data_IF_679379536395
#
_entry.id   IF_679379536395
#
_cell.length_a   1.000
_cell.length_b   1.000
_cell.length_c   1.000
_cell.angle_alpha   90.00
_cell.angle_beta   90.00
_cell.angle_gamma   90.00
#
_symmetry.space_group_name_H-M   'P 1'
#
loop_
_entity.id
_entity.type
_entity.pdbx_description
1 polymer ?
#
# COMPACT_ATOMS: atom_id res chain seq x y z
N UNK A 1 -10.46 1.53 26.01
CA UNK A 1 -9.71 1.85 24.64
C UNK A 1 -10.38 0.46 23.57
N UNK A 2 -10.79 1.13 22.55
CA UNK A 2 -11.55 -0.09 21.93
C UNK A 2 -10.37 0.13 21.00
N UNK A 3 -9.95 -1.65 20.97
CA UNK A 3 -9.22 -2.26 20.23
C UNK A 3 -9.35 -1.89 18.57
N UNK A 4 -9.07 -0.91 18.05
CA UNK A 4 -8.79 -1.36 16.45
C UNK A 4 -7.78 -2.31 15.86
N UNK A 5 -8.59 -3.12 15.87
CA UNK A 5 -8.62 -3.89 15.01
C UNK A 5 -8.47 -3.88 13.47
N UNK A 6 -7.51 -3.10 12.95
CA UNK A 6 -7.52 -2.88 11.66
C UNK A 6 -6.98 -4.61 10.86
N UNK A 7 -8.02 -5.02 10.54
CA UNK A 7 -8.38 -6.10 10.15
C UNK A 7 -7.17 -6.06 8.53
N UNK A 8 -6.40 -7.10 9.10
CA UNK A 8 -5.29 -7.56 8.16
C UNK A 8 -5.83 -7.23 6.13
N UNK A 9 -6.51 -8.26 5.96
CA UNK A 9 -7.37 -8.23 4.82
C UNK A 9 -7.88 -6.66 4.36
N UNK A 10 -8.21 -5.67 5.04
CA UNK A 10 -8.85 -4.54 5.09
C UNK A 10 -7.85 -3.41 4.95
N UNK A 11 -6.10 -3.74 4.86
CA UNK A 11 -5.22 -3.02 5.10
C UNK A 11 -4.83 -3.85 3.00
N UNK A 12 -4.88 -4.76 3.07
CA UNK A 12 -4.40 -5.49 1.87
C UNK A 12 -5.19 -4.95 0.83
N UNK A 13 -6.87 -5.32 0.97
CA UNK A 13 -7.70 -4.42 -0.34
C UNK A 13 -7.59 -3.25 -0.35
N UNK A 14 -7.04 -2.00 0.90
CA UNK A 14 -6.63 -0.80 0.93
C UNK A 14 -5.49 -0.70 -0.51
N UNK A 15 -4.82 -1.15 -0.15
CA UNK A 15 -3.14 -1.15 -0.74
C UNK A 15 -3.47 -1.76 -2.73
N UNK A 16 -4.23 -2.86 -2.73
CA UNK A 16 -4.38 -2.80 -3.98
C UNK A 16 -5.52 -2.20 -4.56
N UNK A 17 -6.17 -1.44 -3.40
CA UNK A 17 -7.28 0.15 -4.52
C UNK A 17 -6.59 1.20 -5.22
N UNK A 18 -5.26 0.87 -4.36
CA UNK A 18 -4.53 2.33 -4.61
C UNK A 18 -3.26 1.87 -6.13
N UNK A 19 -2.99 0.60 -5.59
CA UNK A 19 -2.42 0.00 -6.54
C UNK A 19 -3.19 0.48 -8.15
N UNK A 20 -4.64 0.12 -7.64
CA UNK A 20 -5.29 -0.16 -9.23
C UNK A 20 -5.41 1.48 -9.61
N UNK A 21 -5.63 2.25 -8.27
CA UNK A 21 -5.62 3.60 -9.22
C UNK A 21 -4.35 4.17 -9.46
N UNK A 22 -3.05 3.78 -9.39
CA UNK A 22 -1.86 4.26 -9.59
C UNK A 22 -1.87 3.75 -11.58
N UNK A 23 -2.18 2.85 -11.60
CA UNK A 23 -2.47 2.41 -12.67
C UNK A 23 -3.45 2.64 -13.80
N UNK A 24 -4.33 3.63 -13.21
CA UNK A 24 -5.68 4.24 -14.01
C UNK A 24 -5.19 5.45 -14.38
N UNK A 25 -4.30 6.37 -13.57
CA UNK A 25 -3.67 7.34 -13.17
C UNK A 25 -2.87 7.41 -14.45
N UNK A 26 -1.84 6.15 -14.36
CA UNK A 26 -0.55 6.22 -15.35
C UNK A 26 -1.39 5.96 -16.44
N UNK A 27 -2.51 5.64 -16.77
CA UNK A 27 -3.04 5.21 -17.97
C UNK A 27 -3.80 6.81 -18.52
N UNK A 28 -4.51 7.46 -18.09
CA UNK A 28 -4.85 8.99 -17.92
C UNK A 28 -3.65 9.95 -18.21
N UNK A 29 -2.79 9.97 -17.90
CA UNK A 29 -1.51 10.18 -18.12
C UNK A 29 -1.15 10.59 -19.19
N UNK A 30 -0.92 9.27 -19.94
CA UNK A 30 -0.32 8.46 -21.09
C UNK A 30 -1.56 9.08 -22.20
N UNK A 31 -2.97 8.59 -22.18
CA UNK A 31 -3.79 9.12 -22.77
C UNK A 31 -3.50 10.85 -23.24
N UNK A 32 -3.27 11.61 -22.42
CA UNK A 32 -3.24 13.21 -21.83
C UNK A 32 -2.15 13.55 -22.47
N UNK A 33 -1.29 12.68 -22.43
CA UNK A 33 0.07 12.96 -23.11
C UNK A 33 0.21 12.65 -24.81
N UNK A 34 -0.26 11.70 -25.20
CA UNK A 34 -0.83 11.46 -26.70
C UNK A 34 -1.78 12.43 -27.38
N UNK A 35 -2.81 13.06 -26.63
CA UNK A 35 -3.86 13.77 -27.07
C UNK A 35 -2.95 15.61 -27.28
N UNK A 36 -2.49 15.91 -26.09
CA UNK A 36 -1.25 16.71 -26.51
C UNK A 36 0.13 16.56 -27.58
N UNK A 37 0.48 15.72 -27.69
CA UNK A 37 1.28 15.58 -29.12
C UNK A 37 0.66 15.60 -30.33
N UNK A 38 -0.26 14.84 -30.13
CA UNK A 38 -1.36 15.21 -31.60
C UNK A 38 -1.66 16.82 -32.37
N UNK A 39 -1.89 17.74 -31.08
CA UNK A 39 -1.67 19.16 -31.26
C UNK A 39 -0.67 19.46 -31.29
N UNK A 40 -0.42 19.49 -30.74
CA UNK A 40 1.38 20.58 -30.72
C UNK A 40 1.85 19.69 -32.04
N UNK A 41 2.42 18.47 -32.20
CA UNK A 41 3.16 18.25 -32.83
C UNK A 41 3.29 18.10 -34.34
N UNK A 42 2.52 18.99 -35.13
CA UNK A 42 2.74 18.85 -36.39
C UNK A 42 2.31 20.69 -37.34
N UNK A 43 1.83 21.73 -36.47
CA UNK A 43 2.15 22.75 -36.74
C UNK A 43 2.15 23.82 -36.16
N UNK A 44 2.27 23.81 -35.04
CA UNK A 44 1.95 25.26 -34.10
C UNK A 44 3.14 25.52 -33.39
N UNK A 45 4.25 26.83 -34.04
CA UNK A 45 4.98 26.89 -33.51
C UNK A 45 4.98 28.61 -33.11
N UNK A 46 5.90 28.69 -32.64
CA UNK A 46 6.20 30.42 -32.18
C UNK A 46 6.08 30.48 -30.69
N UNK A 47 6.18 32.05 -29.83
CA UNK A 47 6.11 31.89 -28.69
C UNK A 47 5.20 31.17 -27.33
N UNK A 48 4.09 30.98 -28.03
CA UNK A 48 2.45 30.44 -27.61
C UNK A 48 2.78 28.71 -27.40
N UNK A 49 3.65 27.94 -28.67
CA UNK A 49 4.11 26.66 -28.40
C UNK A 49 5.18 26.74 -27.35
N UNK A 50 6.21 27.18 -26.95
CA UNK A 50 7.22 27.63 -26.19
C UNK A 50 6.93 27.40 -25.03
N UNK A 51 5.57 28.57 -24.60
CA UNK A 51 4.78 28.50 -23.78
C UNK A 51 4.25 27.71 -22.44
N UNK A 52 2.91 26.95 -24.23
CA UNK A 52 2.41 25.90 -23.56
C UNK A 52 3.31 24.53 -23.48
N UNK A 53 4.54 24.04 -23.91
CA UNK A 53 5.33 23.39 -23.86
C UNK A 53 6.65 23.56 -22.63
N UNK A 54 6.50 24.90 -21.17
CA UNK A 54 6.71 25.20 -20.44
C UNK A 54 5.70 24.44 -19.51
N UNK A 55 4.52 25.49 -19.68
CA UNK A 55 3.63 24.82 -19.21
C UNK A 55 3.25 22.88 -19.03
N UNK A 56 3.38 22.68 -20.03
CA UNK A 56 2.95 20.99 -20.29
C UNK A 56 3.94 20.00 -19.54
N UNK A 57 5.35 20.73 -19.25
CA UNK A 57 6.13 20.31 -18.45
C UNK A 57 5.89 20.31 -17.58
N UNK A 58 5.77 21.43 -16.34
CA UNK A 58 5.07 21.89 -15.51
C UNK A 58 3.95 20.41 -14.62
N UNK A 59 3.26 20.49 -15.75
CA UNK A 59 1.94 19.62 -15.37
C UNK A 59 2.71 18.23 -15.40
N UNK A 60 3.30 17.82 -16.83
CA UNK A 60 4.64 16.45 -16.61
C UNK A 60 4.48 15.95 -14.59
N UNK A 61 5.28 17.40 -14.34
CA UNK A 61 6.59 17.02 -13.29
C UNK A 61 5.52 16.95 -11.85
N UNK A 62 4.61 17.69 -11.96
CA UNK A 62 3.49 17.53 -10.82
C UNK A 62 2.61 16.11 -10.55
N UNK A 63 2.32 15.78 -12.23
CA UNK A 63 1.74 14.44 -11.93
C UNK A 63 2.45 13.28 -11.55
N UNK A 64 4.07 13.53 -11.64
CA UNK A 64 5.13 12.53 -11.53
C UNK A 64 4.65 13.08 -9.93
N UNK A 65 4.89 14.36 -9.21
CA UNK A 65 4.78 14.04 -7.91
C UNK A 65 3.41 13.31 -6.96
N UNK A 66 2.61 13.54 -7.70
CA UNK A 66 1.16 12.63 -7.34
C UNK A 66 1.77 11.41 -7.56
N UNK A 67 2.25 10.77 -8.57
CA UNK A 67 2.22 9.38 -8.46
C UNK A 67 3.03 8.57 -7.41
N UNK A 68 4.15 9.35 -7.31
CA UNK A 68 5.54 9.30 -6.55
C UNK A 68 4.53 9.04 -5.07
N UNK A 69 3.84 10.00 -4.40
CA UNK A 69 2.87 10.17 -3.22
C UNK A 69 2.20 8.89 -3.21
N UNK A 70 1.57 8.29 -4.13
CA UNK A 70 0.38 7.47 -4.05
C UNK A 70 1.01 6.19 -4.40
N UNK A 71 2.51 6.07 -4.73
CA UNK A 71 3.24 4.68 -4.48
C UNK A 71 3.91 4.86 -3.47
N UNK A 72 3.83 5.72 -2.43
CA UNK A 72 4.58 5.81 -1.29
C UNK A 72 3.51 5.22 0.08
N UNK A 73 2.58 5.58 -0.33
CA UNK A 73 1.17 5.00 0.62
C UNK A 73 0.86 3.87 0.34
N UNK A 74 0.73 3.29 -0.72
CA UNK A 74 0.44 2.09 -1.42
C UNK A 74 1.82 1.21 -0.71
N UNK A 75 3.12 1.63 -0.66
CA UNK A 75 4.30 1.00 -0.16
C UNK A 75 4.08 0.80 1.48
N UNK A 76 3.43 1.98 2.06
CA UNK A 76 3.42 1.97 3.48
C UNK A 76 2.38 1.16 4.29
N UNK A 77 1.42 0.74 3.33
CA UNK A 77 0.07 0.18 3.90
C UNK A 77 0.67 -1.39 3.10
N UNK A 78 1.48 -2.18 2.70
CA UNK A 78 2.05 -3.56 2.38
C UNK A 78 3.27 -3.75 3.28
N UNK A 79 3.81 -2.29 3.96
CA UNK A 79 4.52 -2.68 4.79
C UNK A 79 4.33 -3.24 5.98
N UNK A 80 2.92 -2.23 6.22
CA UNK A 80 1.83 -2.04 7.84
C UNK A 80 1.24 -3.46 7.69
N UNK A 81 0.95 -4.26 6.48
CA UNK A 81 -0.13 -5.50 6.23
C UNK A 81 0.91 -6.31 6.79
N UNK A 82 2.42 -6.53 6.48
CA UNK A 82 3.15 -7.59 6.60
C UNK A 82 3.47 -7.53 7.68
N UNK A 83 3.86 -6.29 8.70
CA UNK A 83 4.23 -6.40 10.11
C UNK A 83 2.97 -6.82 10.58
N UNK A 84 2.19 -6.76 10.56
CA UNK A 84 0.48 -7.15 11.05
C UNK A 84 0.64 -8.49 11.49
N UNK A 85 1.22 -9.59 9.80
CA UNK A 85 0.90 -10.85 9.83
C UNK A 85 2.23 -11.14 10.74
N UNK A 86 3.39 -10.66 11.04
CA UNK A 86 4.06 -11.29 11.99
C UNK A 86 3.87 -10.94 13.25
N UNK A 87 3.34 -9.78 13.68
CA UNK A 87 3.16 -9.73 15.09
C UNK A 87 2.00 -10.69 15.40
N UNK A 88 1.12 -11.07 14.36
CA UNK A 88 -0.39 -12.37 14.90
C UNK A 88 0.41 -13.65 14.86
N UNK A 89 1.16 -13.78 13.72
CA UNK A 89 2.14 -14.95 14.12
C UNK A 89 2.67 -15.81 15.18
N UNK A 90 3.21 -14.36 15.54
CA UNK A 90 4.09 -14.31 16.85
C UNK A 90 3.21 -14.66 18.27
N UNK A 91 2.51 -13.88 18.50
CA UNK A 91 1.35 -13.70 19.06
C UNK A 91 0.57 -15.43 19.22
N UNK A 92 0.22 -15.70 18.29
CA UNK A 92 -0.62 -17.26 18.18
C UNK A 92 0.23 -18.38 18.59
N UNK A 93 2.22 -18.24 18.01
CA UNK A 93 2.52 -19.17 18.75
C UNK A 93 3.05 -19.23 20.17
N UNK A 94 3.00 -17.68 20.53
CA UNK A 94 3.48 -17.52 22.20
C UNK A 94 1.98 -18.16 22.33
N UNK A 95 0.60 -17.97 22.21
CA UNK A 95 -0.24 -18.64 23.22
C UNK A 95 -0.41 -19.94 22.96
N UNK A 96 -0.09 -20.57 22.01
CA UNK A 96 -0.11 -22.20 21.53
C UNK A 96 0.90 -22.71 22.61
N UNK A 97 2.36 -22.01 22.73
CA UNK A 97 3.24 -22.47 23.92
C UNK A 97 2.80 -22.38 25.76
N UNK A 98 1.84 -21.09 25.74
CA UNK A 98 1.60 -20.66 27.00
C UNK A 98 0.30 -22.05 27.57
N UNK A 99 -0.51 -22.24 26.31
CA UNK A 99 -1.56 -23.26 27.16
C UNK A 99 -0.77 -24.53 27.20
N UNK A 100 0.10 -24.82 26.74
CA UNK A 100 0.80 -26.21 26.77
C UNK A 100 0.95 -26.13 28.13
N UNK A 101 1.92 -25.58 28.62
CA UNK A 101 3.22 -24.73 30.04
C UNK A 101 1.59 -25.11 31.40
N UNK A 102 0.48 -24.77 31.10
CA UNK A 102 -0.81 -24.23 31.87
C UNK A 102 -1.29 -25.75 32.03
N UNK A 103 -1.30 -26.80 30.91
CA UNK A 103 -2.05 -28.24 31.07
C UNK A 103 -1.40 -29.10 31.90
N UNK A 104 0.06 -28.67 31.68
CA UNK A 104 1.23 -29.86 32.16
C UNK A 104 1.08 -30.01 33.78
N UNK A 105 0.82 -28.53 34.75
CA UNK A 105 0.78 -28.27 35.60
C UNK A 105 -0.33 -28.89 36.51
N UNK A 106 -1.46 -29.27 35.94
CA UNK A 106 -2.31 -29.79 36.17
C UNK A 106 -2.63 -31.51 36.50
N UNK A 107 -1.82 -32.03 36.10
CA UNK A 107 -2.00 -33.58 35.90
C UNK A 107 -0.43 -34.60 36.92
N UNK A 108 -0.33 -33.62 37.66
CA UNK A 108 0.87 -33.83 38.61
C UNK A 108 0.93 -34.17 39.77
N UNK A 109 -0.34 -34.27 40.30
CA UNK A 109 -0.30 -34.59 42.07
C UNK A 109 -1.13 -35.20 42.60
N UNK A 110 -1.23 -36.73 41.87
CA UNK A 110 -1.98 -37.40 42.86
C UNK A 110 -1.26 -39.32 42.73
N UNK A 111 -0.63 -39.57 43.48
CA UNK A 111 -0.47 -40.98 44.05
C UNK A 111 1.03 -41.68 44.00
N UNK A 112 0.98 -41.47 45.13
CA UNK A 112 2.52 -42.82 45.98
C UNK A 112 1.87 -42.88 47.55
N UNK A 113 1.17 -43.66 47.63
CA UNK A 113 0.87 -44.19 49.51
C UNK A 113 1.24 -45.49 48.75
N UNK A 114 2.30 -45.92 49.74
CA UNK A 114 2.80 -47.13 50.59
C UNK A 114 3.65 -47.02 51.27
#
# INVERSE_FOLDING_TARGET
>A
MSQFRVSTPSLGYSAASITAALAEFDAHVSQVTAAVNGVVGNSWEGEASEAFSGGWTSWLQSAGMTRAALADIATRLHTAESSYEIVESQLNAQSRTSSIAGGDIRTGSGRSAS
#
